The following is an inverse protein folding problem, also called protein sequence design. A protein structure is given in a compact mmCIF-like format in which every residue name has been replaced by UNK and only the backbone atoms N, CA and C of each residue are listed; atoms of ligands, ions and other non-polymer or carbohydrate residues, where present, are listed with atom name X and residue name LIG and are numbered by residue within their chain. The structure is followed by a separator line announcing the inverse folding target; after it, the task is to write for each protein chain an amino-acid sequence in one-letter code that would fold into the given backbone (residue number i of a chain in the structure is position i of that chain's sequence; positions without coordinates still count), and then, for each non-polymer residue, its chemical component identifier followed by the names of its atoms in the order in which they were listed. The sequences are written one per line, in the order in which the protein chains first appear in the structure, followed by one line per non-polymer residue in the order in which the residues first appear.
data_IF_896960018830
#
_entry.id   IF_896960018830
#
_cell.length_a   1.000
_cell.length_b   1.000
_cell.length_c   1.000
_cell.angle_alpha   90.00
_cell.angle_beta   90.00
_cell.angle_gamma   90.00
#
_symmetry.space_group_name_H-M   'P 1'
#
loop_
_entity.id
_entity.type
_entity.pdbx_description
1 polymer ?
#
# COMPACT_ATOMS: atom_id res chain seq x y z
N UNK A 1 19.78 -9.35 -32.17
CA UNK A 1 18.90 -8.44 -32.07
C UNK A 1 18.37 -8.76 -30.66
N UNK A 2 17.78 -10.18 -30.38
CA UNK A 2 17.66 -10.19 -29.19
C UNK A 2 18.34 -10.76 -27.93
N UNK A 3 19.41 -10.25 -27.97
CA UNK A 3 20.19 -10.11 -27.01
C UNK A 3 20.72 -8.87 -26.22
N UNK A 4 20.21 -7.79 -27.24
CA UNK A 4 20.79 -6.47 -26.81
C UNK A 4 19.42 -6.00 -26.05
N UNK A 5 17.97 -6.91 -26.78
CA UNK A 5 16.94 -6.33 -26.15
C UNK A 5 16.96 -6.70 -24.63
N UNK A 6 17.28 -7.90 -24.25
CA UNK A 6 17.36 -8.01 -22.91
C UNK A 6 18.54 -7.79 -21.87
N UNK A 7 19.40 -7.86 -22.69
CA UNK A 7 20.23 -7.06 -21.99
C UNK A 7 19.55 -5.13 -21.35
N UNK A 8 19.19 -4.52 -22.02
CA UNK A 8 18.40 -3.42 -22.13
C UNK A 8 17.25 -3.71 -21.16
N UNK A 9 16.69 -4.90 -21.20
CA UNK A 9 15.55 -5.02 -20.00
C UNK A 9 16.09 -5.02 -18.82
N UNK A 10 17.04 -6.26 -18.88
CA UNK A 10 18.13 -6.46 -17.80
C UNK A 10 19.36 -5.35 -16.87
N UNK A 11 18.83 -4.20 -17.81
CA UNK A 11 19.88 -3.03 -17.14
C UNK A 11 18.40 -2.11 -16.52
N UNK A 12 17.54 -2.04 -16.90
CA UNK A 12 15.92 -1.27 -16.83
C UNK A 12 15.53 -1.99 -15.53
N UNK A 13 15.59 -3.39 -15.01
CA UNK A 13 14.79 -3.76 -13.93
C UNK A 13 16.15 -4.02 -12.91
N UNK A 14 17.12 -3.90 -12.96
CA UNK A 14 18.55 -3.79 -12.18
C UNK A 14 18.21 -2.10 -11.77
N UNK A 15 18.45 -1.44 -12.40
CA UNK A 15 17.97 -0.09 -12.21
C UNK A 15 17.21 0.55 -11.52
N UNK A 16 15.74 0.22 -11.68
CA UNK A 16 14.56 0.03 -10.83
C UNK A 16 14.72 -0.24 -9.46
N UNK A 17 15.47 -1.70 -9.23
CA UNK A 17 15.63 -2.48 -8.17
C UNK A 17 16.39 -1.28 -7.31
N UNK A 18 17.49 -1.14 -7.36
CA UNK A 18 18.52 -0.22 -7.26
C UNK A 18 17.48 0.89 -6.75
N UNK A 19 17.07 1.96 -8.01
CA UNK A 19 16.19 3.05 -6.81
C UNK A 19 15.43 2.96 -6.17
N UNK A 20 14.05 1.84 -5.92
CA UNK A 20 13.51 1.39 -4.89
C UNK A 20 14.41 0.89 -3.96
N UNK A 21 15.74 0.41 -3.68
CA UNK A 21 16.08 0.31 -2.27
C UNK A 21 16.70 1.14 -1.83
N UNK A 22 16.84 2.30 -2.51
CA UNK A 22 17.50 3.70 -2.25
C UNK A 22 16.67 4.19 -1.97
N UNK A 23 15.29 4.28 -2.09
CA UNK A 23 14.16 5.19 -1.48
C UNK A 23 13.22 4.41 -0.66
N UNK A 24 13.81 3.22 -0.11
CA UNK A 24 13.24 2.11 0.79
C UNK A 24 13.54 2.83 2.69
N UNK A 25 14.55 3.37 2.74
CA UNK A 25 14.95 3.54 4.34
C UNK A 25 14.87 5.13 4.33
N UNK A 26 14.46 5.85 3.01
CA UNK A 26 13.91 6.94 2.99
C UNK A 26 12.34 7.11 3.54
N UNK A 27 11.70 6.09 2.95
CA UNK A 27 10.23 6.35 3.40
C UNK A 27 9.92 5.56 4.43
N UNK A 28 11.05 4.73 4.99
CA UNK A 28 10.63 3.77 6.07
C UNK A 28 10.95 4.68 7.61
N UNK A 29 11.76 5.74 7.43
CA UNK A 29 12.31 6.50 8.48
C UNK A 29 11.01 7.74 8.38
N UNK A 30 10.75 8.49 7.31
CA UNK A 30 9.04 9.28 7.24
C UNK A 30 7.90 8.54 7.71
N UNK A 31 7.99 7.35 7.97
CA UNK A 31 6.89 6.48 8.03
C UNK A 31 6.99 6.41 9.57
N UNK A 32 8.10 6.07 10.11
CA UNK A 32 8.71 6.05 11.75
C UNK A 32 8.12 7.92 12.38
N UNK A 33 8.87 8.77 11.75
CA UNK A 33 8.48 10.13 12.08
C UNK A 33 6.77 10.74 11.94
N UNK A 34 6.13 10.17 11.20
CA UNK A 34 4.48 10.17 11.22
C UNK A 34 4.46 9.59 12.46
N UNK A 35 4.81 8.04 12.62
CA UNK A 35 4.09 7.40 13.85
C UNK A 35 4.47 7.94 15.34
N UNK A 36 5.83 8.75 15.30
CA UNK A 36 6.38 9.25 16.42
C UNK A 36 5.33 10.55 16.30
N UNK A 37 5.14 11.35 15.64
CA UNK A 37 3.76 12.60 15.63
C UNK A 37 2.54 11.90 16.02
N UNK A 38 2.18 10.78 15.27
CA UNK A 38 0.85 10.72 15.78
C UNK A 38 0.69 10.44 17.28
N UNK A 39 1.39 10.03 17.66
CA UNK A 39 1.45 9.29 19.19
C UNK A 39 1.77 10.56 19.94
N UNK A 40 2.69 11.60 19.56
CA UNK A 40 2.84 12.28 20.04
C UNK A 40 1.53 13.43 20.31
N UNK A 41 0.93 13.49 18.98
CA UNK A 41 -0.72 14.11 18.91
C UNK A 41 -2.24 13.20 19.39
N UNK A 42 -1.72 12.23 20.25
CA UNK A 42 -2.91 11.26 20.91
C UNK A 42 -3.36 10.77 19.60
N UNK A 43 -3.18 10.48 18.38
CA UNK A 43 -4.01 10.01 17.19
C UNK A 43 -4.02 8.52 17.22
N UNK A 44 -3.07 8.11 17.84
CA UNK A 44 -3.30 6.49 18.27
C UNK A 44 -4.33 6.11 18.72
N UNK A 45 -5.50 6.10 19.29
CA UNK A 45 -6.12 5.93 20.02
C UNK A 45 -7.57 5.82 19.33
N UNK A 46 -7.42 7.22 18.11
CA UNK A 46 -8.57 7.68 17.33
C UNK A 46 -8.36 6.80 15.57
N UNK A 47 -7.33 6.66 15.62
CA UNK A 47 -6.56 5.56 14.97
C UNK A 47 -7.18 4.04 15.15
N UNK A 48 -6.91 3.47 16.37
CA UNK A 48 -7.30 2.54 16.79
C UNK A 48 -8.88 1.95 16.79
N UNK A 49 -9.31 2.82 17.01
CA UNK A 49 -11.02 2.74 16.66
C UNK A 49 -11.29 2.34 15.33
N UNK A 50 -10.86 2.94 14.42
CA UNK A 50 -10.89 1.93 12.86
C UNK A 50 -10.83 0.71 12.53
N UNK A 51 -9.60 0.41 13.57
CA UNK A 51 -9.53 -0.96 12.97
C UNK A 51 -10.22 -2.17 12.85
N UNK A 52 -11.21 -2.01 13.62
CA UNK A 52 -12.40 -3.39 14.07
C UNK A 52 -13.05 -3.47 12.53
N UNK A 53 -13.16 -2.22 12.07
CA UNK A 53 -13.87 -2.08 10.54
C UNK A 53 -13.18 -2.54 9.85
N UNK A 54 -11.65 -2.42 9.60
CA UNK A 54 -10.68 -2.87 8.40
C UNK A 54 -10.88 -4.62 9.12
N UNK A 55 -10.55 -5.10 9.97
CA UNK A 55 -10.68 -6.25 10.81
C UNK A 55 -11.36 -6.85 9.79
N UNK A 56 -12.42 -6.60 9.86
CA UNK A 56 -13.95 -7.33 9.13
C UNK A 56 -13.60 -7.37 7.94
N UNK A 57 -13.21 -6.08 7.03
CA UNK A 57 -12.68 -5.96 5.54
C UNK A 57 -11.90 -7.04 5.31
N UNK A 58 -10.85 -7.52 5.86
CA UNK A 58 -9.27 -8.19 5.86
C UNK A 58 -10.21 -9.71 5.73
N UNK A 59 -10.89 -9.95 6.96
CA UNK A 59 -11.86 -11.13 6.68
C UNK A 59 -12.62 -11.51 5.54
N UNK A 60 -13.50 -10.45 5.01
CA UNK A 60 -13.98 -10.71 3.63
C UNK A 60 -13.28 -10.93 2.48
N UNK A 61 -11.95 -10.02 2.63
CA UNK A 61 -11.18 -10.47 1.44
C UNK A 61 -10.71 -12.01 1.05
N UNK A 62 -10.35 -12.40 2.82
CA UNK A 62 -9.93 -13.62 3.05
C UNK A 62 -11.03 -14.84 2.47
N UNK A 63 -12.13 -14.83 3.09
CA UNK A 63 -13.17 -15.32 2.47
C UNK A 63 -13.31 -15.75 1.08
N UNK A 64 -12.97 -14.13 0.23
CA UNK A 64 -13.22 -14.75 -0.96
C UNK A 64 -11.96 -15.18 -1.61
N UNK A 65 -10.91 -15.30 -0.82
CA UNK A 65 -9.64 -16.27 -1.62
C UNK A 65 -10.11 -17.96 -1.08
N UNK A 66 -10.77 -17.79 -0.20
CA UNK A 66 -11.41 -19.31 0.73
C UNK A 66 -10.58 -19.51 2.10
N UNK A 67 -10.32 -18.39 2.57
CA UNK A 67 -9.34 -18.55 3.55
C UNK A 67 -10.44 -18.27 4.76
N UNK A 68 -10.34 -19.36 5.55
CA UNK A 68 -11.35 -19.28 6.82
C UNK A 68 -10.74 -18.22 7.24
N UNK A 69 -11.29 -17.03 8.22
CA UNK A 69 -10.86 -16.20 8.77
C UNK A 69 -12.06 -15.44 9.82
N UNK A 70 -11.97 -14.80 11.00
CA UNK A 70 -12.48 -14.25 11.81
C UNK A 70 -12.27 -13.22 12.38
N UNK A 71 -13.10 -12.02 12.68
CA UNK A 71 -12.48 -10.67 13.07
C UNK A 71 -13.15 -10.72 14.73
N UNK A 72 -12.61 -10.52 15.61
CA UNK A 72 -13.03 -9.71 17.33
C UNK A 72 -12.40 -8.71 18.01
N UNK A 73 -13.23 -7.53 17.60
CA UNK A 73 -12.04 -5.97 17.86
C UNK A 73 -11.26 -5.75 16.53
N UNK A 74 -10.24 -5.38 17.27
CA UNK A 74 -8.91 -5.55 16.82
C UNK A 74 -7.94 -6.79 16.38
N UNK A 75 -8.88 -7.80 16.64
CA UNK A 75 -8.05 -9.09 16.61
C UNK A 75 -8.52 -9.74 15.28
N UNK A 76 -7.84 -10.51 14.60
CA UNK A 76 -7.81 -11.48 13.34
C UNK A 76 -7.72 -12.86 13.90
N UNK A 77 -8.34 -13.81 13.19
CA UNK A 77 -8.16 -15.05 13.46
C UNK A 77 -8.04 -15.64 12.35
N UNK A 78 -7.33 -16.51 11.99
CA UNK A 78 -7.24 -17.63 10.60
C UNK A 78 -6.73 -18.95 11.01
N UNK A 79 -7.38 -19.95 10.38
CA UNK A 79 -7.43 -20.92 10.39
C UNK A 79 -6.64 -21.45 9.08
N UNK A 80 -5.53 -22.23 9.51
CA UNK A 80 -4.43 -23.09 8.29
C UNK A 80 -5.32 -24.29 8.14
N UNK A 81 -4.25 -24.86 7.18
CA UNK A 81 -4.94 -25.98 6.44
C UNK A 81 -5.13 -27.10 7.35
N UNK A 82 -4.58 -27.16 8.48
CA UNK A 82 -4.69 -28.02 9.81
C UNK A 82 -5.63 -27.94 10.31
N UNK A 83 -6.57 -27.03 10.10
CA UNK A 83 -7.49 -26.21 10.85
C UNK A 83 -6.50 -25.50 12.72
N UNK A 84 -5.40 -25.66 12.49
CA UNK A 84 -5.01 -24.91 13.59
C UNK A 84 -5.63 -23.17 13.95
N UNK A 85 -5.39 -22.80 14.71
CA UNK A 85 -6.13 -21.32 15.25
C UNK A 85 -4.98 -20.14 15.30
N UNK A 86 -4.75 -18.98 14.21
CA UNK A 86 -3.77 -18.34 14.60
C UNK A 86 -3.84 -16.56 14.93
N UNK A 87 -4.04 -16.67 15.82
CA UNK A 87 -4.67 -15.19 16.41
C UNK A 87 -3.55 -14.03 16.22
N UNK A 88 -4.15 -12.89 15.39
CA UNK A 88 -3.57 -11.64 14.93
C UNK A 88 -3.82 -10.39 15.86
N UNK A 89 -3.05 -9.86 16.34
CA UNK A 89 -3.41 -8.52 16.42
C UNK A 89 -3.59 -7.00 15.29
N UNK A 90 -4.32 -6.79 14.92
CA UNK A 90 -3.84 -5.72 14.37
C UNK A 90 -3.89 -4.15 14.85
N UNK A 91 -2.64 -3.47 14.74
CA UNK A 91 -2.58 -2.11 15.03
C UNK A 91 -3.18 -1.02 14.50
N UNK A 92 -2.87 0.35 14.68
CA UNK A 92 -3.58 1.31 14.27
C UNK A 92 -2.92 1.86 13.09
N UNK A 93 -1.16 1.36 13.72
CA UNK A 93 -0.20 1.67 12.79
C UNK A 93 -0.62 0.48 11.25
N UNK A 94 -1.41 0.23 11.46
CA UNK A 94 -1.85 -1.36 9.65
C UNK A 94 -2.75 -0.67 9.02
N UNK A 95 -3.94 0.15 9.74
CA UNK A 95 -4.57 1.34 9.09
C UNK A 95 -4.28 1.98 6.79
N UNK A 96 -2.91 1.83 7.08
CA UNK A 96 -2.50 2.23 5.81
C UNK A 96 -2.98 3.88 5.87
N UNK A 97 -2.60 4.54 6.77
CA UNK A 97 -3.03 6.27 7.01
C UNK A 97 -1.94 6.83 6.70
N UNK A 98 -0.92 6.34 6.73
CA UNK A 98 0.43 6.58 6.25
C UNK A 98 0.70 6.67 4.84
N UNK A 99 0.09 5.73 4.20
CA UNK A 99 -0.05 5.62 2.55
C UNK A 99 -1.26 6.62 2.06
N UNK A 100 -1.97 6.88 2.69
CA UNK A 100 -2.82 7.56 2.47
C UNK A 100 -2.16 9.19 2.45
N UNK A 101 -1.38 9.52 3.54
CA UNK A 101 -0.41 11.21 3.91
C UNK A 101 0.41 11.04 2.44
N UNK A 102 0.96 9.91 2.08
CA UNK A 102 1.88 9.85 0.87
C UNK A 102 1.40 9.86 -0.37
N UNK A 103 0.09 9.19 -0.54
CA UNK A 103 -1.00 9.33 -1.72
C UNK A 103 -0.90 11.25 -1.65
N UNK A 104 -1.60 11.97 -0.23
CA UNK A 104 -2.23 12.83 -0.40
C UNK A 104 -0.81 13.84 -0.74
N UNK A 105 0.31 13.66 -0.51
CA UNK A 105 1.36 14.48 -0.90
C UNK A 105 1.77 14.57 -1.77
N UNK A 106 1.90 13.18 -2.66
CA UNK A 106 2.00 12.91 -4.36
C UNK A 106 0.63 13.61 -4.95
N UNK A 107 0.13 14.12 -4.72
CA UNK A 107 -1.02 15.14 -5.55
C UNK A 107 -0.49 16.14 -5.68
N UNK A 108 0.24 16.75 -5.02
CA UNK A 108 0.59 17.93 -5.09
C UNK A 108 1.89 18.18 -6.06
N UNK A 109 2.39 16.84 -6.53
CA UNK A 109 3.17 17.56 -7.82
C UNK A 109 2.55 16.76 -8.85
N UNK A 110 2.03 15.46 -8.42
CA UNK A 110 1.10 14.62 -9.78
C UNK A 110 -0.03 15.39 -10.38
N UNK A 111 -0.53 16.19 -9.67
CA UNK A 111 -2.29 17.38 -10.17
C UNK A 111 -1.35 18.84 -10.53
N UNK A 112 -0.25 18.69 -10.97
CA UNK A 112 0.49 20.40 -11.52
C UNK A 112 0.19 20.56 -12.59
N UNK A 113 -0.58 21.85 -12.86
CA UNK A 113 -1.01 22.05 -14.25
C UNK A 113 -2.69 21.99 -14.06
N UNK A 114 -3.15 22.50 -15.34
CA UNK A 114 -4.56 23.40 -15.78
C UNK A 114 -5.21 22.12 -16.26
N UNK A 115 -5.48 21.04 -14.94
CA UNK A 115 -6.17 19.67 -15.61
C UNK A 115 -7.74 19.94 -14.89
N UNK A 116 -8.81 19.21 -15.63
CA UNK A 116 -10.11 19.32 -15.19
C UNK A 116 -10.58 19.54 -14.09
N UNK A 117 -11.25 19.75 -13.19
CA UNK A 117 -11.97 19.29 -12.11
C UNK A 117 -12.53 17.92 -11.99
N UNK A 118 -12.82 17.12 -13.23
CA UNK A 118 -13.43 15.92 -13.51
C UNK A 118 -12.62 15.06 -13.37
N UNK A 119 -11.22 15.49 -14.41
CA UNK A 119 -10.33 14.74 -14.27
C UNK A 119 -9.72 14.51 -13.03
N UNK A 120 -9.31 15.52 -11.88
CA UNK A 120 -9.13 15.66 -10.88
C UNK A 120 -9.55 15.13 -9.67
N UNK A 121 -11.11 14.63 -9.68
CA UNK A 121 -11.88 13.76 -8.76
C UNK A 121 -11.72 12.69 -9.40
N UNK A 122 -11.54 12.30 -10.51
CA UNK A 122 -10.89 10.34 -11.26
C UNK A 122 -9.85 10.19 -10.41
N UNK A 123 -8.81 11.20 -10.25
CA UNK A 123 -7.35 10.89 -9.69
C UNK A 123 -7.47 10.71 -8.35
N UNK A 124 -8.48 11.84 -7.65
CA UNK A 124 -8.28 11.49 -6.03
C UNK A 124 -9.21 10.00 -5.47
N UNK A 125 -10.92 10.06 -6.30
CA UNK A 125 -11.58 9.10 -5.87
C UNK A 125 -10.78 7.74 -5.88
N UNK A 126 -10.19 7.28 -7.51
CA UNK A 126 -9.61 6.05 -7.69
C UNK A 126 -8.09 6.15 -7.08
N UNK A 127 -7.11 6.96 -6.74
CA UNK A 127 -6.08 6.68 -5.54
C UNK A 127 -6.17 6.36 -4.91
N UNK A 128 -7.22 6.54 -4.11
CA UNK A 128 -8.34 6.65 -2.61
C UNK A 128 -8.38 5.21 -2.57
N UNK A 129 -9.39 4.63 -3.36
CA UNK A 129 -9.43 3.48 -3.03
C UNK A 129 -8.68 2.52 -3.51
N UNK A 130 -7.98 2.92 -5.08
CA UNK A 130 -6.48 1.93 -4.75
C UNK A 130 -5.21 2.08 -3.33
N UNK A 131 -5.29 3.02 -2.75
CA UNK A 131 -4.34 2.74 -1.82
C UNK A 131 -4.84 2.31 -0.25
N UNK A 132 -6.38 2.40 0.05
CA UNK A 132 -7.24 1.29 0.83
C UNK A 132 -7.27 0.39 0.10
N UNK A 133 -7.68 -0.27 -0.64
CA UNK A 133 -7.87 -1.50 -1.17
C UNK A 133 -6.87 -2.41 -1.04
N UNK A 134 -5.13 -1.82 -2.06
CA UNK A 134 -3.74 -1.99 -1.55
C UNK A 134 -3.33 -2.37 0.15
N UNK A 135 -4.21 -1.49 1.18
CA UNK A 135 -3.79 -1.52 2.63
C UNK A 135 -3.83 -2.68 3.01
N UNK A 136 -5.40 -3.18 2.48
CA UNK A 136 -6.24 -4.23 2.90
C UNK A 136 -5.69 -5.46 2.27
N UNK A 137 -5.16 -5.11 1.23
CA UNK A 137 -4.32 -6.99 0.70
C UNK A 137 -3.28 -6.79 1.26
N UNK A 138 -2.71 -5.83 1.78
CA UNK A 138 -1.21 -6.33 2.64
C UNK A 138 -1.75 -6.51 3.80
N UNK A 139 -2.81 -5.88 4.43
CA UNK A 139 -3.14 -6.90 5.79
C UNK A 139 -3.52 -8.44 5.60
N UNK A 140 -3.97 -8.34 4.12
CA UNK A 140 -4.75 -9.81 4.32
C UNK A 140 -3.09 -10.78 4.32
N UNK A 141 -2.44 -10.65 3.40
CA UNK A 141 -1.39 -11.13 3.07
C UNK A 141 -0.57 -11.49 4.19
N UNK A 142 -0.21 -10.40 4.76
CA UNK A 142 0.32 -10.34 6.03
C UNK A 142 -0.12 -11.75 7.27
N UNK A 143 -1.58 -11.23 7.37
CA UNK A 143 -2.22 -12.54 7.99
C UNK A 143 -2.20 -13.76 7.21
N UNK A 144 -2.01 -14.04 6.09
CA UNK A 144 -2.09 -15.54 5.42
C UNK A 144 -0.71 -15.73 5.72
N UNK A 145 0.66 -14.83 5.45
CA UNK A 145 2.11 -15.56 5.78
C UNK A 145 2.28 -15.99 7.15
N UNK A 146 1.36 -14.75 8.20
CA UNK A 146 1.91 -15.44 9.56
C UNK A 146 1.02 -16.94 9.59
N UNK A 147 -0.30 -17.46 9.43
CA UNK A 147 -1.17 -18.60 9.16
C UNK A 147 -0.10 -19.32 8.68
N UNK A 148 0.71 -19.33 7.72
CA UNK A 148 1.41 -20.33 6.81
C UNK A 148 3.13 -20.53 7.25
N UNK A 149 3.63 -19.84 6.95
CA UNK A 149 4.97 -19.90 6.53
C UNK A 149 5.67 -18.72 8.17
N UNK A 150 4.72 -18.46 8.97
CA UNK A 150 5.17 -17.94 10.49
C UNK A 150 5.16 -16.70 10.67
N UNK A 151 6.14 -16.25 11.96
CA UNK A 151 5.07 -14.59 12.10
C UNK A 151 6.90 -14.01 11.77
N UNK A 152 7.95 -14.88 12.10
CA UNK A 152 8.81 -13.73 11.10
C UNK A 152 9.43 -13.08 10.00
N UNK A 153 8.81 -14.42 9.06
CA UNK A 153 8.17 -13.58 7.20
C UNK A 153 7.51 -12.74 7.31
N UNK A 154 6.35 -12.82 8.22
CA UNK A 154 5.42 -11.96 8.63
C UNK A 154 6.03 -10.82 8.75
N UNK A 155 6.48 -10.33 9.73
CA UNK A 155 6.78 -9.25 10.08
C UNK A 155 7.51 -8.70 9.46
N UNK A 156 8.34 -9.14 8.38
CA UNK A 156 9.41 -9.03 7.46
C UNK A 156 8.94 -8.43 6.07
N UNK A 157 7.44 -8.92 5.75
CA UNK A 157 6.91 -8.33 5.03
C UNK A 157 6.22 -7.50 5.39
N UNK A 158 5.41 -7.36 6.44
CA UNK A 158 5.03 -6.29 7.11
C UNK A 158 5.59 -5.07 7.23
N UNK A 159 6.76 -4.86 7.77
CA UNK A 159 8.01 -3.47 7.93
C UNK A 159 8.23 -3.11 6.61
N UNK A 160 8.44 -4.41 5.27
CA UNK A 160 9.50 -3.77 3.79
C UNK A 160 8.16 -3.98 2.77
N UNK A 161 7.80 -4.99 2.99
CA UNK A 161 7.12 -5.71 1.51
C UNK A 161 5.37 -4.68 1.37
N UNK A 162 5.10 -3.97 2.66
CA UNK A 162 4.41 -3.00 2.73
C UNK A 162 4.82 -1.48 1.91
N UNK A 163 6.16 -1.11 2.25
CA UNK A 163 6.49 -0.01 1.66
C UNK A 163 6.84 -0.06 0.28
N UNK A 164 7.47 -1.30 -0.06
CA UNK A 164 7.99 -1.84 -1.97
C UNK A 164 6.58 -1.94 -2.25
N UNK A 165 5.19 -2.46 -2.15
CA UNK A 165 4.17 -2.62 -2.72
C UNK A 165 3.70 -1.17 -2.64
N UNK A 166 3.38 -0.21 -2.01
CA UNK A 166 3.14 1.28 -1.96
C UNK A 166 3.96 2.14 -3.05
N UNK A 167 5.10 1.82 -2.64
CA UNK A 167 6.23 2.98 -3.52
C UNK A 167 5.74 2.24 -5.77
N UNK A 168 6.02 1.07 -5.22
CA UNK A 168 5.06 0.54 -6.93
C UNK A 168 3.98 0.62 -7.38
N UNK A 169 2.90 0.93 -6.33
CA UNK A 169 1.35 1.52 -6.71
C UNK A 169 1.92 2.79 -6.61
N UNK A 170 2.44 3.77 -6.36
CA UNK A 170 2.25 4.70 -6.65
C UNK A 170 2.86 5.23 -7.63
N UNK A 171 4.01 4.36 -8.82
CA UNK A 171 4.89 4.36 -9.28
C UNK A 171 3.70 3.93 -10.93
N UNK A 172 3.14 3.00 -10.50
CA UNK A 172 2.02 2.44 -11.61
C UNK A 172 0.47 3.47 -11.49
N UNK A 173 -0.08 3.82 -10.52
CA UNK A 173 -1.01 5.19 -10.27
C UNK A 173 -0.44 6.10 -11.31
N UNK A 174 0.53 6.66 -10.90
CA UNK A 174 0.59 7.82 -11.24
C UNK A 174 1.19 7.57 -13.00
N UNK A 175 1.94 6.76 -13.34
CA UNK A 175 1.63 6.38 -15.04
C UNK A 175 0.63 6.05 -15.77
N UNK A 176 -0.39 5.53 -15.05
CA UNK A 176 -2.02 5.46 -15.09
C UNK A 176 -2.71 6.56 -15.25
N UNK A 177 -2.69 7.41 -14.25
CA UNK A 177 -2.99 8.90 -14.35
C UNK A 177 -2.82 10.00 -15.14
N UNK A 178 -1.43 9.63 -15.80
CA UNK A 178 -0.84 10.77 -16.60
C UNK A 178 -1.09 9.93 -18.28
N UNK A 179 -1.20 8.54 -18.04
CA UNK A 179 -1.48 8.47 -19.47
C UNK A 179 -2.46 8.19 -19.93
N UNK A 180 -4.35 8.29 -18.91
CA UNK A 180 -5.26 7.88 -19.28
C UNK A 180 -6.45 8.99 -19.00
N UNK A 181 -5.73 9.54 -17.55
CA UNK A 181 -7.18 10.53 -16.95
C UNK A 181 -6.69 11.79 -17.23
N UNK A 182 -5.60 12.04 -16.87
CA UNK A 182 -4.96 13.45 -17.02
C UNK A 182 -4.71 13.40 -18.68
N UNK A 183 -5.54 14.57 -19.11
CA UNK A 183 -4.91 14.47 -20.62
C UNK A 183 -3.95 15.34 -21.12
N UNK A 184 -2.97 14.92 -22.22
CA UNK A 184 -1.74 15.66 -22.27
C UNK A 184 -2.28 17.16 -22.79
N UNK A 185 -1.72 18.27 -22.15
CA UNK A 185 -1.74 19.32 -22.64
C UNK A 185 -1.05 19.10 -24.00
N UNK A 186 -1.94 19.26 -24.98
CA UNK A 186 -1.48 19.21 -26.51
C UNK A 186 0.00 20.88 -26.06
N UNK A 187 1.39 19.95 -26.21
CA UNK A 187 2.42 20.90 -26.37
C UNK A 187 2.32 21.91 -26.75
N UNK A 188 2.09 23.47 -26.35
CA UNK A 188 2.06 24.83 -27.27
C UNK A 188 3.73 24.25 -27.91
N UNK A 189 3.51 23.20 -29.02
CA UNK A 189 4.07 22.92 -30.39
C UNK A 189 3.94 24.57 -31.02
N UNK A 190 4.99 25.13 -31.07
CA UNK A 190 5.19 26.67 -31.52
C UNK A 190 5.86 26.03 -33.03
#
# INVERSE_FOLDING_TARGET
MKTRQRDDVNLTLIALTCALLMVLPLVTTFDELLTTWAMRLGADNPLQAIVPVEARMVVSLLGLAGIHAAASGSHLVVWDSAGSMHTLFISWNCIGWQSLILFGISLISGLRGGHTLESRAQVLCIGLAGTMLLNLLRVAAVAVIAATVGVGPAILFHDYGGTILFVGFLFAFWTFAQRWILPSQPSQAE
#
